data_IF_041534695753
#
_entry.id   IF_041534695753
#
_cell.length_a   1.000
_cell.length_b   1.000
_cell.length_c   1.000
_cell.angle_alpha   90.00
_cell.angle_beta   90.00
_cell.angle_gamma   90.00
#
_symmetry.space_group_name_H-M   'P 1'
#
loop_
_entity.id
_entity.type
_entity.pdbx_description
1 polymer ?
#
# COMPACT_ATOMS: atom_id res chain seq x y z
N UNK A 1 7.79 -19.59 78.07
CA UNK A 1 7.47 -18.89 77.93
C UNK A 1 8.50 -17.77 77.35
N UNK A 2 7.61 -17.05 76.47
CA UNK A 2 8.74 -15.86 75.90
C UNK A 2 10.10 -15.51 74.84
N UNK A 3 9.41 -15.84 73.13
CA UNK A 3 9.99 -14.78 72.65
C UNK A 3 9.56 -13.42 73.01
N UNK A 4 10.34 -12.16 72.11
CA UNK A 4 10.91 -12.01 71.11
C UNK A 4 12.39 -11.74 71.26
N UNK A 5 13.53 -11.09 70.07
CA UNK A 5 13.18 -9.97 69.18
C UNK A 5 13.98 -9.68 67.97
N UNK A 6 13.95 -9.39 66.85
CA UNK A 6 14.55 -8.91 65.63
C UNK A 6 15.70 -7.50 66.03
N UNK A 7 16.44 -7.88 65.42
CA UNK A 7 17.14 -6.24 64.24
C UNK A 7 18.65 -6.35 63.91
N UNK A 8 18.57 -6.79 62.31
CA UNK A 8 19.25 -5.75 61.30
C UNK A 8 21.36 -5.56 61.52
N UNK A 9 21.57 -5.96 60.35
CA UNK A 9 22.71 -5.21 59.50
C UNK A 9 23.97 -6.14 58.88
N UNK A 10 24.59 -6.16 57.73
CA UNK A 10 26.06 -6.54 57.24
C UNK A 10 26.63 -5.72 56.66
N UNK A 11 28.64 -5.69 56.64
CA UNK A 11 28.44 -6.31 55.30
C UNK A 11 29.27 -7.75 55.06
N UNK A 12 29.50 -8.36 54.39
CA UNK A 12 30.94 -8.87 53.54
C UNK A 12 31.52 -9.01 52.79
N UNK A 13 32.72 -8.25 52.68
CA UNK A 13 33.17 -8.04 51.45
C UNK A 13 33.94 -9.28 50.44
N UNK A 14 33.54 -9.48 49.36
CA UNK A 14 34.39 -10.13 47.75
C UNK A 14 34.28 -10.01 46.89
N UNK A 15 34.76 -8.93 45.63
CA UNK A 15 34.52 -9.55 44.39
C UNK A 15 35.78 -8.67 43.75
N UNK A 16 35.82 -8.74 42.01
CA UNK A 16 35.59 -10.28 41.74
C UNK A 16 36.35 -11.17 41.17
N UNK A 17 36.58 -12.04 40.75
CA UNK A 17 37.66 -12.73 39.64
C UNK A 17 38.17 -12.40 38.85
N UNK A 18 39.60 -12.35 38.36
CA UNK A 18 39.93 -12.83 37.13
C UNK A 18 39.68 -13.38 35.80
N UNK A 19 39.14 -13.48 34.90
CA UNK A 19 38.92 -14.27 34.25
C UNK A 19 40.21 -14.64 33.05
N UNK A 20 40.27 -15.85 32.55
CA UNK A 20 40.37 -16.75 31.14
C UNK A 20 39.89 -18.01 30.98
N UNK A 21 39.18 -17.96 30.07
CA UNK A 21 39.39 -19.62 28.75
C UNK A 21 39.41 -20.85 29.30
N UNK A 22 38.92 -21.37 28.99
CA UNK A 22 39.05 -23.18 28.49
C UNK A 22 38.28 -24.09 28.32
N UNK A 23 37.49 -24.03 27.18
CA UNK A 23 37.11 -25.98 26.85
C UNK A 23 35.39 -26.28 27.33
N UNK A 24 34.41 -26.12 26.77
CA UNK A 24 32.84 -26.41 26.57
C UNK A 24 33.04 -27.75 26.91
N UNK A 25 32.62 -28.10 28.50
CA UNK A 25 32.14 -29.00 28.87
C UNK A 25 30.98 -29.82 28.35
N UNK A 26 30.79 -30.37 27.49
CA UNK A 26 29.07 -31.03 27.73
C UNK A 26 29.01 -32.05 28.54
N UNK A 27 28.04 -32.51 28.96
CA UNK A 27 27.63 -33.68 30.03
C UNK A 27 27.70 -33.18 31.53
N UNK A 28 25.93 -33.00 31.99
CA UNK A 28 25.89 -32.32 33.05
C UNK A 28 24.59 -32.41 33.59
N UNK A 29 23.37 -33.59 33.92
CA UNK A 29 22.15 -33.73 33.45
C UNK A 29 21.49 -32.55 35.07
N UNK A 30 20.47 -31.68 34.02
CA UNK A 30 19.80 -30.49 35.12
C UNK A 30 18.31 -30.43 34.32
N UNK A 31 17.57 -31.30 35.31
CA UNK A 31 16.15 -30.80 34.73
C UNK A 31 15.62 -30.22 33.89
N UNK A 32 14.55 -30.18 33.14
CA UNK A 32 13.55 -30.19 32.49
C UNK A 32 13.15 -28.43 32.35
N UNK A 33 13.82 -27.67 31.51
CA UNK A 33 13.39 -26.52 30.59
C UNK A 33 13.26 -26.61 29.22
N UNK A 34 12.10 -27.48 28.44
CA UNK A 34 12.71 -27.71 27.27
C UNK A 34 11.93 -25.81 27.07
N UNK A 35 13.26 -25.28 26.02
CA UNK A 35 12.87 -23.85 25.05
C UNK A 35 11.94 -23.97 24.12
N UNK A 36 10.46 -24.07 25.07
CA UNK A 36 9.51 -23.93 24.23
C UNK A 36 9.17 -22.81 23.08
N UNK A 37 10.01 -22.54 21.99
CA UNK A 37 9.97 -21.82 20.91
C UNK A 37 8.25 -21.82 20.68
N UNK A 38 8.10 -20.63 21.71
CA UNK A 38 6.39 -20.37 21.10
C UNK A 38 6.25 -19.08 19.89
N UNK A 39 6.13 -20.27 18.53
CA UNK A 39 6.15 -19.79 17.31
C UNK A 39 4.23 -19.25 17.61
N UNK A 40 4.39 -18.01 18.09
CA UNK A 40 2.91 -17.37 18.34
C UNK A 40 2.51 -17.04 16.87
N UNK A 41 1.79 -18.29 16.49
CA UNK A 41 1.01 -17.88 15.04
C UNK A 41 0.03 -17.00 15.12
N UNK A 42 0.67 -15.96 15.01
CA UNK A 42 0.02 -15.16 14.65
C UNK A 42 -0.83 -15.02 13.32
N UNK A 43 -2.20 -15.70 13.28
CA UNK A 43 -3.27 -15.70 11.92
C UNK A 43 -3.35 -14.37 11.80
N UNK A 44 -3.01 -13.19 10.92
CA UNK A 44 -3.05 -11.88 10.70
C UNK A 44 -4.95 -12.26 10.30
N UNK A 45 -5.23 -12.14 11.38
CA UNK A 45 -7.21 -12.05 11.17
C UNK A 45 -7.73 -11.08 10.44
N UNK A 46 -8.00 -12.05 8.96
CA UNK A 46 -8.43 -11.41 7.57
C UNK A 46 -7.57 -10.07 7.04
N UNK A 47 -6.48 -10.03 7.25
CA UNK A 47 -5.55 -9.56 6.42
C UNK A 47 -6.20 -9.77 4.68
N UNK A 48 -6.84 -8.64 4.01
CA UNK A 48 -6.95 -8.73 2.28
C UNK A 48 -5.56 -8.43 1.83
N UNK A 49 -4.84 -9.18 1.38
CA UNK A 49 -3.48 -9.71 1.29
C UNK A 49 -2.84 -8.51 -0.13
N UNK A 50 -3.54 -6.97 -0.16
CA UNK A 50 -2.88 -5.88 -1.50
C UNK A 50 -1.41 -5.55 -1.19
N UNK A 51 -1.26 -5.91 -2.30
CA UNK A 51 0.80 -5.63 -2.00
C UNK A 51 1.09 -3.82 -2.53
N UNK A 52 2.20 -3.11 -1.49
CA UNK A 52 2.24 -2.19 -1.84
C UNK A 52 3.73 -2.37 -3.52
N UNK A 53 4.25 -1.58 -3.97
CA UNK A 53 4.89 -1.41 -5.36
C UNK A 53 5.83 -2.72 -4.97
N UNK A 54 6.57 -2.03 -4.13
CA UNK A 54 7.97 -2.40 -3.91
C UNK A 54 7.48 -3.90 -3.10
N UNK A 55 6.90 -3.78 -2.66
CA UNK A 55 6.49 -6.07 -2.48
C UNK A 55 6.19 -6.51 -3.21
N UNK A 56 5.43 -6.08 -4.66
CA UNK A 56 4.92 -6.38 -5.71
C UNK A 56 6.65 -6.76 -7.14
N UNK A 57 7.22 -6.31 -6.43
CA UNK A 57 8.39 -6.44 -6.81
C UNK A 57 9.29 -7.99 -6.55
N UNK A 58 9.33 -7.50 -5.17
CA UNK A 58 10.37 -8.57 -4.28
C UNK A 58 9.71 -9.81 -4.67
N UNK A 59 8.47 -10.78 -5.01
CA UNK A 59 7.75 -11.78 -4.86
C UNK A 59 8.12 -12.93 -3.98
N UNK A 60 8.41 -11.92 -2.38
CA UNK A 60 8.45 -12.91 -1.61
C UNK A 60 7.00 -13.83 -0.71
N UNK A 61 6.89 -14.60 -1.35
CA UNK A 61 5.44 -15.43 -1.21
C UNK A 61 5.69 -16.51 0.29
N UNK A 62 6.79 -16.19 1.00
CA UNK A 62 7.01 -16.83 2.28
C UNK A 62 5.70 -16.53 3.18
N UNK A 63 4.94 -16.06 2.74
CA UNK A 63 3.44 -15.94 3.89
C UNK A 63 2.35 -17.17 3.22
N UNK A 64 1.70 -18.16 3.69
CA UNK A 64 0.91 -19.54 2.95
C UNK A 64 -0.33 -18.85 2.69
N UNK A 65 -0.79 -17.97 1.75
CA UNK A 65 -2.22 -18.22 0.84
C UNK A 65 -1.41 -18.54 -0.30
N UNK A 66 -2.20 -19.94 -0.61
CA UNK A 66 -1.85 -20.77 -1.80
C UNK A 66 -2.71 -20.07 -2.75
N UNK A 67 -2.02 -19.48 -4.07
CA UNK A 67 -2.99 -19.33 -5.38
C UNK A 67 -3.89 -17.53 -5.22
N UNK A 68 -3.86 -17.18 -4.07
CA UNK A 68 -4.97 -16.09 -3.58
C UNK A 68 -3.86 -15.07 -3.48
N UNK A 69 -3.26 -14.38 -4.58
CA UNK A 69 -3.29 -12.87 -4.95
C UNK A 69 -4.28 -12.19 -4.03
N UNK A 70 -3.79 -11.45 -3.08
CA UNK A 70 -4.77 -10.48 -2.40
C UNK A 70 -5.31 -9.47 -2.86
N UNK A 71 -6.81 -10.27 -3.34
CA UNK A 71 -7.55 -8.90 -4.35
C UNK A 71 -7.97 -8.04 -3.19
N UNK A 72 -7.77 -6.85 -3.04
CA UNK A 72 -8.49 -5.73 -2.44
C UNK A 72 -9.95 -6.00 -2.70
N UNK A 73 -10.80 -6.14 -1.61
CA UNK A 73 -12.05 -6.29 -1.78
C UNK A 73 -13.18 -5.08 -2.19
N UNK A 74 -14.11 -5.16 -3.35
CA UNK A 74 -15.03 -4.51 -3.85
C UNK A 74 -14.31 -3.56 -4.45
N UNK A 75 -13.03 -3.41 -5.30
CA UNK A 75 -12.11 -2.59 -6.06
C UNK A 75 -13.16 -2.34 -7.31
N UNK A 76 -13.42 -1.47 -8.04
CA UNK A 76 -14.66 -1.39 -9.35
C UNK A 76 -13.34 -1.29 -10.27
N UNK A 77 -13.91 -1.73 -12.09
CA UNK A 77 -13.25 -0.92 -13.16
C UNK A 77 -13.23 0.29 -12.99
N UNK A 78 -11.83 1.02 -13.58
CA UNK A 78 -12.64 2.32 -14.04
C UNK A 78 -13.72 2.62 -14.65
N UNK A 79 -13.63 1.68 -15.58
CA UNK A 79 -15.00 1.86 -16.57
C UNK A 79 -16.43 2.15 -16.08
N UNK A 80 -16.53 1.26 -15.02
CA UNK A 80 -18.10 1.45 -14.09
C UNK A 80 -18.25 3.04 -13.32
N UNK A 81 -17.01 3.32 -13.45
CA UNK A 81 -17.06 4.93 -12.42
C UNK A 81 -17.26 5.95 -13.92
N UNK A 82 -16.96 5.48 -15.17
CA UNK A 82 -16.89 6.34 -16.33
C UNK A 82 -18.40 6.51 -17.18
N UNK A 83 -19.24 5.33 -16.50
CA UNK A 83 -20.60 5.17 -16.82
C UNK A 83 -21.49 5.76 -16.17
N UNK A 84 -20.93 6.52 -14.56
CA UNK A 84 -21.70 7.38 -14.32
C UNK A 84 -21.58 8.61 -14.49
N UNK A 85 -22.96 9.29 -14.60
CA UNK A 85 -23.24 10.43 -14.71
C UNK A 85 -23.03 11.35 -13.68
N UNK A 86 -23.85 11.18 -12.74
CA UNK A 86 -24.72 11.29 -11.65
C UNK A 86 -23.82 11.12 -10.09
N UNK A 87 -23.47 11.93 -9.38
CA UNK A 87 -23.13 11.16 -7.66
C UNK A 87 -24.14 11.26 -7.12
N UNK A 88 -24.33 9.70 -6.06
CA UNK A 88 -25.32 9.80 -5.16
C UNK A 88 -26.45 8.53 -5.66
N UNK A 89 -26.44 8.36 -6.95
CA UNK A 89 -27.36 7.44 -7.39
C UNK A 89 -27.01 6.07 -7.66
N UNK A 90 -27.26 4.84 -7.46
CA UNK A 90 -26.79 3.46 -7.91
C UNK A 90 -26.39 3.10 -9.08
N UNK A 91 -25.66 1.81 -9.34
CA UNK A 91 -24.81 0.77 -8.44
C UNK A 91 -23.69 1.08 -8.17
N UNK A 92 -22.91 2.47 -8.54
CA UNK A 92 -21.72 2.55 -8.11
C UNK A 92 -21.45 4.34 -7.76
N UNK A 93 -20.52 4.54 -6.40
CA UNK A 93 -20.71 5.20 -6.02
C UNK A 93 -19.57 6.18 -6.44
N UNK A 94 -19.29 7.33 -6.70
CA UNK A 94 -18.03 8.14 -6.39
C UNK A 94 -18.12 8.87 -5.24
N UNK A 95 -17.27 8.64 -4.77
CA UNK A 95 -16.53 9.25 -3.31
C UNK A 95 -16.12 10.84 -3.03
N UNK A 96 -16.18 11.12 -4.25
CA UNK A 96 -16.02 12.59 -4.73
C UNK A 96 -17.07 12.82 -6.05
N UNK A 97 -17.25 14.14 -6.20
CA UNK A 97 -18.22 14.49 -7.54
C UNK A 97 -17.43 14.51 -8.73
N UNK A 98 -17.99 13.67 -9.41
CA UNK A 98 -17.11 13.37 -10.86
C UNK A 98 -16.83 14.74 -11.67
N UNK A 99 -17.36 15.95 -11.33
CA UNK A 99 -17.11 17.51 -11.72
C UNK A 99 -16.02 18.12 -10.78
N UNK A 100 -15.16 17.58 -9.98
CA UNK A 100 -14.07 17.78 -9.39
C UNK A 100 -13.21 18.04 -10.83
N UNK A 101 -12.34 19.02 -10.48
CA UNK A 101 -11.20 19.03 -11.24
C UNK A 101 -9.74 17.74 -10.95
N UNK A 102 -9.01 17.95 -12.56
CA UNK A 102 -7.98 16.61 -12.36
C UNK A 102 -7.15 17.74 -11.55
N UNK A 103 -6.46 18.63 -12.26
CA UNK A 103 -5.24 19.23 -11.84
C UNK A 103 -5.29 19.85 -10.55
N UNK A 104 -5.78 19.87 -9.79
CA UNK A 104 -5.55 19.99 -8.15
C UNK A 104 -5.26 18.95 -7.72
N UNK A 105 -5.59 17.85 -7.52
CA UNK A 105 -5.52 16.00 -6.86
C UNK A 105 -4.70 15.64 -8.18
N UNK A 106 -4.46 15.70 -9.37
CA UNK A 106 -3.62 14.71 -10.08
C UNK A 106 -2.31 15.95 -11.29
N UNK A 107 -0.87 16.49 -10.28
CA UNK A 107 -0.08 17.57 -10.89
C UNK A 107 -0.30 17.06 -12.48
N UNK A 108 -0.14 18.55 -13.22
CA UNK A 108 -0.46 18.53 -14.86
C UNK A 108 1.33 17.97 -14.82
N UNK A 109 1.41 17.24 -16.04
CA UNK A 109 2.54 16.80 -16.87
C UNK A 109 3.08 17.39 -18.18
N UNK A 110 4.67 17.07 -18.05
CA UNK A 110 5.02 18.05 -19.09
C UNK A 110 4.90 16.99 -20.78
N UNK A 111 4.46 15.90 -20.40
CA UNK A 111 4.38 15.35 -21.65
C UNK A 111 2.89 15.07 -22.41
N UNK A 112 2.93 14.94 -23.50
CA UNK A 112 1.30 14.59 -24.61
C UNK A 112 0.97 13.90 -23.94
N UNK A 113 -0.50 14.74 -23.66
CA UNK A 113 -1.73 13.76 -23.44
C UNK A 113 -1.34 13.56 -21.62
N UNK A 114 -0.88 14.68 -21.18
CA UNK A 114 -0.91 14.56 -19.49
C UNK A 114 -1.17 16.06 -19.16
N UNK A 115 -1.85 16.83 -20.36
CA UNK A 115 -1.91 18.40 -20.13
C UNK A 115 -3.54 18.32 -19.00
N UNK A 116 -4.24 17.86 -19.89
CA UNK A 116 -5.87 17.45 -19.57
C UNK A 116 -6.28 18.43 -19.33
N UNK A 117 -6.47 19.71 -19.71
CA UNK A 117 -7.05 21.01 -19.71
C UNK A 117 -7.95 21.37 -20.93
N UNK A 118 -8.54 22.10 -20.91
CA UNK A 118 -9.68 22.48 -21.76
C UNK A 118 -9.50 23.86 -21.58
N UNK A 119 -10.48 24.43 -22.57
CA UNK A 119 -11.01 26.21 -23.09
C UNK A 119 -12.15 26.48 -22.86
N UNK A 120 -12.57 27.20 -22.15
CA UNK A 120 -13.64 27.77 -21.33
C UNK A 120 -13.40 29.14 -21.10
N UNK A 121 -14.46 30.22 -22.00
CA UNK A 121 -14.57 31.58 -22.30
C UNK A 121 -13.42 31.77 -22.30
N UNK A 122 -12.45 31.40 -23.33
CA UNK A 122 -10.95 31.91 -23.97
C UNK A 122 -9.96 31.64 -22.70
N UNK A 123 -10.35 31.15 -21.78
CA UNK A 123 -9.44 30.79 -20.02
C UNK A 123 -8.97 29.34 -20.51
N UNK A 124 -7.85 28.85 -20.14
CA UNK A 124 -7.34 27.75 -19.73
C UNK A 124 -7.70 27.03 -18.50
N UNK A 125 -8.54 25.74 -18.55
CA UNK A 125 -9.29 25.23 -17.36
C UNK A 125 -8.99 23.95 -17.13
N UNK A 126 -8.42 23.03 -15.67
CA UNK A 126 -8.87 21.40 -16.43
C UNK A 126 -9.75 21.03 -16.84
N UNK A 127 -9.83 19.86 -17.45
CA UNK A 127 -10.52 18.97 -16.93
C UNK A 127 -11.85 18.25 -16.16
N UNK A 128 -12.51 18.00 -15.56
CA UNK A 128 -12.75 17.48 -14.95
C UNK A 128 -12.30 15.73 -15.02
N UNK A 129 -12.60 14.96 -13.49
CA UNK A 129 -12.04 13.37 -13.58
C UNK A 129 -13.24 12.87 -14.89
N UNK A 130 -14.05 13.23 -14.36
CA UNK A 130 -14.85 12.30 -15.27
C UNK A 130 -15.18 12.65 -16.89
N UNK A 131 -14.17 13.92 -17.41
CA UNK A 131 -14.36 13.94 -18.54
C UNK A 131 -12.68 13.95 -19.13
N UNK A 132 -11.77 13.52 -18.18
CA UNK A 132 -11.13 12.50 -18.07
C UNK A 132 -10.88 11.37 -18.34
N UNK A 133 -11.85 10.61 -17.88
CA UNK A 133 -11.97 9.02 -17.82
C UNK A 133 -12.64 8.71 -19.16
N UNK A 134 -13.34 9.61 -19.54
CA UNK A 134 -13.88 9.80 -20.83
C UNK A 134 -13.17 10.11 -22.38
N UNK A 135 -12.03 10.49 -21.61
CA UNK A 135 -10.96 10.73 -23.15
C UNK A 135 -10.72 9.75 -23.88
N UNK A 136 -10.73 9.57 -25.58
CA UNK A 136 -10.55 9.01 -26.39
C UNK A 136 -9.03 8.78 -27.03
N UNK A 137 -8.19 7.63 -27.32
CA UNK A 137 -7.17 7.27 -27.98
C UNK A 137 -5.73 8.25 -27.38
N UNK A 138 -6.13 9.52 -28.01
CA UNK A 138 -4.68 10.24 -28.36
C UNK A 138 -4.79 11.13 -27.65
N UNK A 139 -6.40 11.10 -26.47
CA UNK A 139 -5.56 12.43 -25.07
C UNK A 139 -5.39 11.60 -24.10
N UNK A 140 -5.36 10.25 -23.88
CA UNK A 140 -4.80 10.03 -22.37
C UNK A 140 -4.13 8.38 -23.33
N UNK A 141 -3.09 8.64 -23.79
CA UNK A 141 -1.58 7.24 -23.97
C UNK A 141 -1.55 6.62 -22.97
N UNK A 142 -1.94 5.42 -24.02
CA UNK A 142 -2.18 3.85 -23.00
C UNK A 142 -3.40 3.88 -21.33
N UNK A 143 -4.18 5.01 -21.62
CA UNK A 143 -5.37 4.77 -20.87
C UNK A 143 -4.56 5.24 -19.61
N UNK A 144 -3.40 5.81 -19.04
CA UNK A 144 -3.19 5.85 -18.24
C UNK A 144 -4.00 6.81 -16.74
N UNK A 145 -4.46 7.75 -17.43
CA UNK A 145 -5.15 8.97 -16.37
C UNK A 145 -6.27 8.30 -16.03
N UNK A 146 -7.01 7.60 -16.96
CA UNK A 146 -8.51 6.93 -16.43
C UNK A 146 -7.88 5.74 -15.75
N UNK A 147 -7.15 4.65 -15.79
CA UNK A 147 -6.66 3.60 -14.56
C UNK A 147 -6.03 4.10 -13.29
N UNK A 148 -5.51 5.02 -13.10
CA UNK A 148 -5.06 6.00 -11.75
C UNK A 148 -6.33 6.89 -11.20
N UNK A 149 -7.07 7.33 -12.18
CA UNK A 149 -8.40 8.00 -11.35
C UNK A 149 -9.36 6.51 -11.10
N UNK A 150 -9.76 5.81 -11.58
CA UNK A 150 -10.07 4.30 -10.99
C UNK A 150 -9.58 4.20 -9.64
N UNK A 151 -8.12 3.66 -10.09
CA UNK A 151 -7.10 3.28 -8.84
C UNK A 151 -7.42 4.20 -7.43
N UNK A 152 -7.35 5.45 -7.70
CA UNK A 152 -7.78 6.80 -6.83
C UNK A 152 -9.39 6.94 -6.42
N UNK A 153 -10.16 6.28 -6.87
CA UNK A 153 -11.79 6.02 -6.17
C UNK A 153 -11.57 4.92 -5.52
N UNK A 154 -11.31 4.21 -5.96
CA UNK A 154 -11.29 2.59 -4.82
C UNK A 154 -10.46 2.67 -4.09
N UNK A 155 -9.03 3.72 -3.76
CA UNK A 155 -8.48 3.68 -2.18
C UNK A 155 -9.16 5.16 -1.66
N UNK A 156 -10.56 5.27 -2.02
CA UNK A 156 -11.40 6.43 -1.29
C UNK A 156 -12.36 5.79 -0.88
N UNK A 157 -12.21 4.39 -1.22
CA UNK A 157 -14.10 3.65 -0.98
C UNK A 157 -15.06 3.64 -1.97
N UNK A 158 -14.33 4.11 -3.04
CA UNK A 158 -15.56 4.34 -4.33
C UNK A 158 -16.63 2.65 -4.25
N UNK A 159 -17.86 2.77 -4.98
CA UNK A 159 -18.38 1.51 -4.77
C UNK A 159 -17.96 0.00 -3.71
N UNK A 160 -18.02 0.80 -2.71
CA UNK A 160 -18.15 -0.11 -1.43
C UNK A 160 -16.14 -0.91 -1.82
N UNK A 161 -15.31 -0.07 -2.11
CA UNK A 161 -14.23 -0.79 -2.08
C UNK A 161 -13.49 -0.39 -0.98
N UNK A 162 -12.36 -1.36 -0.66
CA UNK A 162 -11.92 -1.34 1.34
C UNK A 162 -10.36 -1.91 0.06
N UNK A 163 -9.41 -0.83 -0.17
CA UNK A 163 -7.87 -0.74 -0.16
C UNK A 163 -7.34 -0.34 1.01
N UNK A 164 -6.08 -1.72 1.39
CA UNK A 164 -5.66 -1.20 2.41
C UNK A 164 -4.29 0.07 2.25
N UNK A 165 -4.18 0.37 3.40
CA UNK A 165 -3.73 1.78 3.05
C UNK A 165 -1.73 1.42 3.30
N UNK A 166 -1.89 0.27 3.87
CA UNK A 166 -0.19 -1.15 3.50
C UNK A 166 -0.28 -1.11 2.52
N UNK A 167 -1.03 -0.86 1.16
CA UNK A 167 -0.83 -1.56 -0.08
C UNK A 167 -1.00 -0.79 -1.05
N UNK A 168 -1.53 0.33 -0.82
CA UNK A 168 -1.97 1.98 -1.62
C UNK A 168 -3.19 2.82 -0.90
N UNK A 169 -2.41 3.86 -1.26
CA UNK A 169 -3.27 5.56 -0.79
C UNK A 169 -3.07 5.96 -1.64
N UNK A 170 -4.25 7.11 -1.64
CA UNK A 170 -4.65 8.28 -2.62
C UNK A 170 -3.44 8.80 -3.15
N UNK A 171 -2.37 9.26 -2.90
CA UNK A 171 -1.23 9.96 -2.40
C UNK A 171 -0.52 8.85 -2.92
N UNK A 172 -0.07 7.51 -2.60
CA UNK A 172 0.28 6.93 -3.84
C UNK A 172 0.23 6.75 -5.30
N UNK A 173 -0.88 6.47 -5.19
CA UNK A 173 -1.80 6.63 -6.86
C UNK A 173 -1.26 8.07 -7.19
N UNK A 174 -1.28 9.16 -6.80
CA UNK A 174 -1.14 11.11 -7.48
C UNK A 174 0.39 10.55 -7.46
N UNK A 175 1.67 10.10 -6.79
CA UNK A 175 2.62 10.32 -7.20
C UNK A 175 3.39 9.00 -8.06
N UNK A 176 2.41 8.42 -8.66
CA UNK A 176 2.92 7.40 -9.92
C UNK A 176 2.39 8.10 -10.68
N UNK A 177 0.94 9.03 -10.69
CA UNK A 177 0.46 9.85 -11.78
C UNK A 177 2.00 10.83 -12.20
N UNK A 178 2.61 11.59 -11.03
CA UNK A 178 3.28 12.90 -11.31
C UNK A 178 4.58 12.19 -11.72
N UNK A 179 5.10 11.15 -10.85
CA UNK A 179 6.60 10.47 -12.13
C UNK A 179 6.34 10.24 -13.95
N UNK A 180 5.02 9.47 -13.76
CA UNK A 180 4.82 9.09 -15.11
C UNK A 180 4.72 10.07 -16.37
N UNK A 181 3.89 11.09 -15.65
CA UNK A 181 3.44 12.13 -16.54
C UNK A 181 4.15 13.04 -16.62
N UNK A 182 5.30 12.79 -16.19
CA UNK A 182 6.90 13.65 -16.19
C UNK A 182 7.74 12.75 -16.92
N UNK A 183 8.03 11.67 -16.27
CA UNK A 183 8.91 11.06 -17.29
C UNK A 183 8.86 10.38 -17.97
N UNK A 184 7.51 9.79 -18.23
CA UNK A 184 7.04 8.14 -18.99
C UNK A 184 7.56 7.12 -18.30
N UNK A 185 7.51 7.25 -16.78
CA UNK A 185 7.79 5.86 -16.06
C UNK A 185 7.47 5.84 -14.28
N UNK A 186 6.99 4.90 -13.99
CA UNK A 186 7.43 5.59 -12.38
C UNK A 186 8.85 4.17 -11.55
N UNK A 187 8.96 5.25 -10.47
CA UNK A 187 10.40 4.56 -10.12
C UNK A 187 10.13 3.66 -8.58
N UNK A 188 9.43 2.33 -8.13
CA UNK A 188 8.97 1.93 -6.98
C UNK A 188 9.93 1.48 -6.04
N UNK A 189 11.31 1.59 -6.87
CA UNK A 189 12.38 1.08 -6.00
C UNK A 189 13.77 1.75 -6.87
N UNK A 190 14.89 2.22 -6.46
CA UNK A 190 16.15 2.60 -7.18
C UNK A 190 16.48 1.51 -8.03
N UNK A 191 16.85 2.09 -9.02
CA UNK A 191 17.19 1.31 -10.94
C UNK A 191 16.15 0.29 -11.45
N UNK A 192 14.79 0.24 -10.27
CA UNK A 192 13.61 0.19 -11.15
C UNK A 192 12.90 0.58 -11.89
N UNK A 193 12.43 1.15 -13.23
CA UNK A 193 11.15 2.00 -13.97
C UNK A 193 10.02 1.08 -13.98
N UNK A 194 9.12 1.32 -14.31
CA UNK A 194 7.72 0.77 -14.19
C UNK A 194 7.34 1.94 -15.74
N UNK A 195 7.09 1.38 -16.95
CA UNK A 195 6.45 1.76 -18.41
C UNK A 195 4.39 1.71 -17.71
N UNK A 196 3.80 2.45 -18.57
CA UNK A 196 2.45 2.55 -18.10
C UNK A 196 2.13 0.85 -18.76
N UNK A 197 2.41 -0.16 -18.95
CA UNK A 197 1.50 -1.02 -19.11
C UNK A 197 2.19 -1.65 -17.71
N UNK A 198 3.66 -1.84 -17.08
CA UNK A 198 3.98 -2.61 -15.80
C UNK A 198 2.94 -2.01 -15.03
N UNK A 199 2.63 -0.15 -14.72
CA UNK A 199 1.73 0.29 -13.33
C UNK A 199 0.25 -0.54 -13.56
N UNK A 200 -0.03 -0.41 -14.99
CA UNK A 200 -1.51 -1.37 -15.13
C UNK A 200 -1.72 -2.41 -14.77
N UNK A 201 -0.55 -3.41 -15.08
CA UNK A 201 -0.30 -4.62 -14.33
C UNK A 201 -0.55 -4.66 -12.85
N UNK A 202 0.64 -3.90 -12.77
CA UNK A 202 0.41 -3.90 -10.94
C UNK A 202 -0.75 -3.69 -10.91
N UNK A 203 -1.69 -2.43 -10.77
CA UNK A 203 -3.04 -2.12 -10.45
C UNK A 203 -4.08 -3.12 -10.48
N UNK A 204 -3.95 -3.90 -11.51
CA UNK A 204 -4.63 -5.37 -11.43
C UNK A 204 -4.85 -6.39 -10.86
N UNK A 205 -3.30 -6.86 -11.41
CA UNK A 205 -3.05 -7.81 -10.85
C UNK A 205 -2.81 -7.99 -8.95
N UNK A 206 -2.79 -6.93 -8.14
CA UNK A 206 -3.11 -6.58 -7.08
C UNK A 206 -4.77 -6.14 -6.45
N UNK A 207 -5.53 -6.10 -7.25
CA UNK A 207 -7.04 -5.64 -7.31
C UNK A 207 -7.28 -4.36 -6.92
N UNK A 208 -6.14 -3.32 -6.93
CA UNK A 208 -6.28 -1.85 -6.57
C UNK A 208 -7.54 -1.80 -7.93
N UNK A 209 -7.35 -2.08 -8.76
CA UNK A 209 -8.58 -2.20 -10.12
C UNK A 209 -9.26 -3.34 -10.34
N UNK A 210 -10.39 -3.56 -10.83
CA UNK A 210 -10.38 -4.58 -11.70
C UNK A 210 -10.66 -4.51 -13.58
#
# INVERSE_FOLDING_TARGET
MNTPTESTKLPHDDNPSVSKAGRRRFLGAGSAVAPVILTMLSQPALGVTCFTPSRSLSKNTSISQQDKYGQCTGAQSPGNYSAQTSPGIPAYSWPISPSTPFHPTFAQGTRTGTVLTKIVNNIVVSKTMLEVMNLLGNEDPEKMAFHLIGAYLNCLGGGSSSISPLAMTPQGITSIWAEWATKGYYVPTANVQWNGTQIKNYLLNNGIIS
#
